data_IF_151201436118
#
_entry.id   IF_151201436118
#
_cell.length_a   1.000
_cell.length_b   1.000
_cell.length_c   1.000
_cell.angle_alpha   90.00
_cell.angle_beta   90.00
_cell.angle_gamma   90.00
#
_symmetry.space_group_name_H-M   'P 1'
#
loop_
_entity.id
_entity.type
_entity.pdbx_description
1 polymer ?
#
# COMPACT_ATOMS: atom_id res chain seq x y z
N UNK A 1 -22.12 -13.21 3.57
CA UNK A 1 -20.96 -13.18 3.29
C UNK A 1 -20.45 -14.34 2.75
N UNK A 2 -19.67 -14.44 1.88
CA UNK A 2 -19.26 -16.36 1.37
C UNK A 2 -17.77 -16.24 1.36
N UNK A 3 -17.03 -17.27 1.96
CA UNK A 3 -15.88 -17.63 1.87
C UNK A 3 -15.58 -17.61 0.58
N UNK A 4 -14.61 -17.84 -0.23
CA UNK A 4 -13.92 -18.43 -1.11
C UNK A 4 -12.31 -18.29 -0.89
N UNK A 5 -11.72 -19.72 -1.47
CA UNK A 5 -10.52 -19.72 -1.62
C UNK A 5 -9.79 -19.02 -2.62
N UNK A 6 -9.10 -18.00 -2.77
CA UNK A 6 -8.61 -17.41 -3.94
C UNK A 6 -7.41 -16.54 -3.46
N UNK A 7 -6.29 -16.42 -4.16
CA UNK A 7 -5.34 -15.45 -4.17
C UNK A 7 -5.61 -13.94 -4.23
N UNK A 8 -4.74 -13.32 -3.59
CA UNK A 8 -4.39 -11.78 -3.15
C UNK A 8 -5.48 -11.01 -4.34
N UNK A 9 -4.69 -11.18 -6.22
CA UNK A 9 -4.88 -10.75 -6.79
C UNK A 9 -6.58 -11.09 -7.15
N UNK A 10 -7.18 -12.36 -7.15
CA UNK A 10 -8.39 -12.23 -7.17
C UNK A 10 -9.53 -12.19 -6.14
N UNK A 11 -8.79 -11.57 -5.09
CA UNK A 11 -9.51 -11.01 -3.74
C UNK A 11 -9.58 -9.18 -4.02
N UNK A 12 -8.20 -8.61 -4.65
CA UNK A 12 -8.52 -7.87 -5.00
C UNK A 12 -9.14 -6.96 -6.42
N UNK A 13 -9.15 -8.50 -7.54
CA UNK A 13 -10.41 -8.23 -8.66
C UNK A 13 -12.17 -8.42 -7.61
N UNK A 14 -12.21 -9.27 -6.95
CA UNK A 14 -13.43 -9.12 -6.82
C UNK A 14 -14.03 -8.00 -5.66
N UNK A 15 -12.88 -7.05 -4.84
CA UNK A 15 -13.31 -5.70 -4.16
C UNK A 15 -13.44 -4.68 -5.19
N UNK A 16 -12.72 -4.76 -6.54
CA UNK A 16 -12.51 -3.53 -7.41
C UNK A 16 -14.15 -4.14 -8.14
N UNK A 17 -14.63 -5.22 -8.47
CA UNK A 17 -15.91 -5.16 -9.30
C UNK A 17 -17.50 -4.82 -8.49
N UNK A 18 -17.07 -5.20 -6.65
CA UNK A 18 -18.06 -4.47 -5.97
C UNK A 18 -17.96 -2.84 -5.43
N UNK A 19 -16.56 -2.34 -5.59
CA UNK A 19 -16.75 -0.59 -5.82
C UNK A 19 -17.12 0.04 -6.98
N UNK A 20 -17.41 -1.36 -8.67
CA UNK A 20 -17.61 -0.27 -9.27
C UNK A 20 -17.30 1.00 -9.82
N UNK A 21 -15.63 0.57 -10.58
CA UNK A 21 -15.03 2.16 -11.20
C UNK A 21 -15.65 1.74 -12.74
N UNK A 22 -15.86 3.22 -13.15
CA UNK A 22 -16.98 3.54 -14.30
C UNK A 22 -15.16 3.33 -15.43
N UNK A 23 -13.94 3.35 -15.34
CA UNK A 23 -12.96 3.12 -16.04
C UNK A 23 -12.11 2.48 -15.69
N UNK A 24 -11.65 1.31 -15.68
CA UNK A 24 -10.22 0.66 -15.83
C UNK A 24 -9.08 0.61 -16.92
N UNK A 25 -8.13 1.66 -16.52
CA UNK A 25 -7.21 1.56 -17.45
C UNK A 25 -6.25 0.37 -17.67
N UNK A 26 -5.81 -0.12 -18.38
CA UNK A 26 -4.67 -1.21 -17.79
C UNK A 26 -3.43 -1.38 -18.86
N UNK A 27 -2.52 -1.96 -19.05
CA UNK A 27 -1.05 -2.46 -18.98
C UNK A 27 -0.81 -4.07 -18.61
N UNK A 28 -0.55 -4.62 -18.77
CA UNK A 28 -0.55 -6.13 -18.17
C UNK A 28 1.29 -6.38 -17.59
N UNK A 29 1.08 -6.52 -16.42
CA UNK A 29 2.56 -6.89 -16.37
C UNK A 29 2.56 -7.83 -15.16
N UNK A 30 3.27 -8.74 -15.14
CA UNK A 30 3.98 -9.67 -14.14
C UNK A 30 3.73 -9.39 -12.23
N UNK A 31 3.46 -9.69 -11.53
CA UNK A 31 2.76 -10.82 -11.27
C UNK A 31 1.33 -10.21 -11.13
N UNK A 32 0.99 -8.50 -11.60
CA UNK A 32 -0.39 -7.79 -11.56
C UNK A 32 -1.15 -8.44 -12.77
N UNK A 33 -1.34 -9.33 -13.65
CA UNK A 33 -2.01 -9.78 -14.84
C UNK A 33 -2.99 -10.11 -14.48
N UNK A 34 -2.81 -11.33 -13.37
CA UNK A 34 -4.05 -11.95 -13.27
C UNK A 34 -5.69 -10.97 -12.33
N UNK A 35 -4.82 -10.08 -11.86
CA UNK A 35 -5.86 -8.48 -11.52
C UNK A 35 -6.61 -8.18 -12.81
N UNK A 36 -5.63 -7.95 -13.47
CA UNK A 36 -5.98 -7.37 -14.74
C UNK A 36 -6.82 -8.22 -15.74
N UNK A 37 -6.78 -9.72 -16.21
CA UNK A 37 -7.08 -10.44 -16.40
C UNK A 37 -8.93 -10.56 -16.01
N UNK A 38 -8.58 -11.11 -14.55
CA UNK A 38 -9.87 -11.21 -14.06
C UNK A 38 -11.12 -10.19 -14.03
N UNK A 39 -10.69 -8.60 -14.12
CA UNK A 39 -11.04 -7.66 -14.43
C UNK A 39 -11.86 -7.54 -15.73
N UNK A 40 -10.79 -7.79 -16.77
CA UNK A 40 -11.33 -8.23 -18.65
C UNK A 40 -12.43 -9.34 -18.23
N UNK A 41 -12.49 -10.08 -17.33
CA UNK A 41 -13.85 -11.08 -17.60
C UNK A 41 -14.79 -10.86 -16.65
N UNK A 42 -14.81 -10.00 -15.25
CA UNK A 42 -15.94 -9.59 -14.94
C UNK A 42 -16.66 -8.50 -16.04
N UNK A 43 -16.03 -7.84 -16.74
CA UNK A 43 -16.84 -6.96 -17.80
C UNK A 43 -17.06 -7.74 -18.82
N UNK A 44 -16.96 -8.50 -19.53
CA UNK A 44 -16.88 -9.24 -20.78
C UNK A 44 -18.03 -10.32 -20.71
N UNK A 45 -18.11 -10.52 -18.75
CA UNK A 45 -19.46 -11.55 -18.60
C UNK A 45 -20.92 -10.64 -18.00
N UNK A 46 -20.83 -9.50 -18.04
CA UNK A 46 -21.50 -8.42 -17.84
C UNK A 46 -21.74 -8.06 -16.44
N UNK A 47 -20.48 -8.76 -15.65
CA UNK A 47 -20.68 -8.93 -14.03
C UNK A 47 -20.48 -7.47 -13.59
N UNK A 48 -19.73 -6.74 -13.99
CA UNK A 48 -19.01 -5.39 -13.99
C UNK A 48 -19.18 -4.84 -15.21
N UNK A 49 -19.80 -3.27 -14.91
CA UNK A 49 -20.78 -2.23 -15.73
C UNK A 49 -19.08 -1.21 -15.46
N UNK A 50 -18.21 -1.44 -16.22
CA UNK A 50 -17.03 -0.68 -17.00
C UNK A 50 -16.54 -0.78 -18.20
N UNK A 51 -15.69 0.86 -18.37
CA UNK A 51 -14.88 1.09 -19.52
C UNK A 51 -13.48 0.10 -19.07
N UNK A 52 -13.72 -1.05 -19.72
CA UNK A 52 -11.80 -1.56 -19.80
C UNK A 52 -11.33 -1.02 -20.87
N UNK A 53 -9.87 -0.56 -20.66
CA UNK A 53 -9.17 0.43 -21.79
C UNK A 53 -8.20 -0.50 -21.76
N UNK A 54 -7.72 -1.27 -22.46
CA UNK A 54 -6.21 -1.87 -22.97
C UNK A 54 -5.40 -0.97 -23.49
N UNK A 55 -4.29 -0.18 -23.08
CA UNK A 55 -2.99 0.87 -23.67
C UNK A 55 -2.24 0.35 -23.97
N UNK A 56 -1.30 0.64 -24.36
CA UNK A 56 -0.03 0.08 -24.92
C UNK A 56 1.13 0.08 -24.16
N UNK A 57 1.09 1.29 -23.12
CA UNK A 57 1.96 1.22 -21.89
C UNK A 57 1.53 1.97 -20.44
N UNK A 58 2.28 1.47 -19.28
CA UNK A 58 1.54 1.79 -17.92
C UNK A 58 1.64 3.61 -17.93
N UNK A 59 2.57 3.84 -18.44
CA UNK A 59 2.51 5.63 -18.64
C UNK A 59 1.10 5.80 -19.24
N UNK A 60 0.51 5.20 -20.52
CA UNK A 60 -0.69 5.50 -20.71
C UNK A 60 -1.79 4.96 -19.79
N UNK A 61 -1.65 4.41 -19.23
CA UNK A 61 -2.85 3.52 -18.33
C UNK A 61 -2.64 4.57 -17.35
N UNK A 62 -2.01 4.74 -16.53
CA UNK A 62 -2.19 6.00 -15.57
C UNK A 62 -2.68 7.77 -16.24
N UNK A 63 -2.02 8.02 -17.54
CA UNK A 63 -2.38 9.27 -18.04
C UNK A 63 -3.96 9.09 -18.68
N UNK A 64 -5.00 7.77 -18.73
CA UNK A 64 -6.19 7.44 -19.03
C UNK A 64 -6.87 7.64 -17.73
N UNK A 65 -6.13 7.02 -16.61
CA UNK A 65 -7.12 7.04 -15.21
C UNK A 65 -6.89 8.62 -15.32
N UNK A 66 -5.83 9.81 -15.06
CA UNK A 66 -6.06 11.10 -14.60
C UNK A 66 -7.18 11.49 -15.36
N UNK A 67 -7.25 11.13 -16.79
CA UNK A 67 -8.58 11.82 -17.59
C UNK A 67 -9.70 11.45 -17.73
N UNK A 68 -10.08 10.34 -16.77
CA UNK A 68 -10.96 9.71 -16.49
C UNK A 68 -11.85 10.17 -15.42
N UNK A 69 -10.92 9.89 -14.40
CA UNK A 69 -10.57 11.06 -13.04
C UNK A 69 -11.15 12.06 -12.62
N UNK A 70 -10.53 12.56 -14.05
CA UNK A 70 -10.57 14.37 -14.17
C UNK A 70 -11.76 14.63 -15.01
N UNK A 71 -12.83 13.47 -15.53
CA UNK A 71 -14.07 13.83 -15.84
C UNK A 71 -15.30 13.44 -14.76
N UNK A 72 -14.84 13.58 -13.40
CA UNK A 72 -15.46 13.30 -12.27
C UNK A 72 -16.07 11.50 -11.79
N UNK A 73 -15.31 10.49 -12.98
CA UNK A 73 -15.81 9.41 -12.31
C UNK A 73 -14.75 8.41 -11.75
N UNK A 74 -15.25 7.37 -11.26
CA UNK A 74 -14.24 6.28 -10.02
C UNK A 74 -13.49 5.77 -11.17
N UNK A 75 -12.18 5.27 -10.59
CA UNK A 75 -11.35 4.53 -10.95
C UNK A 75 -10.36 3.88 -10.60
N UNK A 76 -10.36 2.72 -11.43
CA UNK A 76 -8.96 1.32 -10.90
C UNK A 76 -8.04 1.61 -12.28
N UNK A 77 -6.30 1.39 -11.20
CA UNK A 77 -5.58 0.35 -12.09
C UNK A 77 -4.63 -0.25 -11.40
N UNK A 78 -3.84 -0.91 -12.51
CA UNK A 78 -3.24 -1.95 -11.33
C UNK A 78 -1.80 -2.11 -12.51
N UNK A 79 -1.02 -2.34 -11.47
CA UNK A 79 0.75 -2.22 -12.45
C UNK A 79 1.59 -3.01 -11.34
N UNK A 80 3.12 -3.09 -11.65
CA UNK A 80 3.97 -3.59 -10.64
C UNK A 80 5.75 -3.19 -11.08
N UNK A 81 6.57 -3.27 -10.47
CA UNK A 81 8.01 -2.84 -10.45
C UNK A 81 8.01 -1.86 -11.88
N UNK A 82 8.76 -2.11 -12.68
CA UNK A 82 9.19 -1.17 -13.68
C UNK A 82 7.82 -0.46 -14.61
N UNK A 83 6.54 -1.15 -14.66
CA UNK A 83 5.42 -0.53 -14.90
C UNK A 83 5.36 0.90 -14.18
N UNK A 84 4.84 0.87 -12.56
CA UNK A 84 5.13 0.97 -11.52
C UNK A 84 6.04 2.81 -11.97
N UNK A 85 7.66 2.16 -12.21
CA UNK A 85 8.23 3.39 -12.76
C UNK A 85 8.15 4.05 -14.12
N UNK A 86 7.52 3.09 -14.74
CA UNK A 86 7.50 4.09 -16.33
C UNK A 86 5.92 5.15 -15.68
N UNK A 87 5.42 4.44 -14.74
CA UNK A 87 4.13 5.56 -14.70
C UNK A 87 4.70 6.55 -13.59
N UNK A 88 6.14 6.93 -13.31
CA UNK A 88 6.64 8.38 -11.99
C UNK A 88 6.12 9.44 -12.35
N UNK A 89 5.63 9.90 -13.74
CA UNK A 89 5.82 11.00 -14.07
C UNK A 89 4.26 11.14 -13.44
N UNK A 90 3.47 10.83 -14.18
CA UNK A 90 1.56 10.81 -14.14
C UNK A 90 1.61 10.52 -12.64
N UNK A 91 2.31 9.81 -12.12
CA UNK A 91 2.35 9.42 -10.82
C UNK A 91 1.62 10.66 -9.69
N UNK A 92 3.00 11.46 -10.27
CA UNK A 92 3.28 12.76 -9.73
C UNK A 92 1.84 13.31 -9.90
N UNK A 93 1.90 13.75 -11.49
CA UNK A 93 0.64 14.32 -12.18
C UNK A 93 -0.86 14.33 -11.60
N UNK A 94 -0.70 12.77 -10.69
CA UNK A 94 -2.69 12.27 -10.19
C UNK A 94 -2.66 13.20 -9.04
N UNK A 95 -1.51 13.05 -8.15
CA UNK A 95 -1.60 14.25 -6.54
C UNK A 95 -1.79 15.55 -6.72
N UNK A 96 -1.00 15.39 -8.17
CA UNK A 96 -0.68 16.91 -8.43
C UNK A 96 -2.17 17.81 -8.39
N UNK A 97 -2.32 17.03 -9.43
CA UNK A 97 -4.35 17.15 -10.00
C UNK A 97 -5.48 17.13 -9.13
N UNK A 98 -4.90 16.23 -7.37
CA UNK A 98 -6.04 15.71 -6.62
C UNK A 98 -7.23 15.19 -7.35
N UNK A 99 -6.61 14.36 -7.76
CA UNK A 99 -7.94 13.11 -8.73
C UNK A 99 -7.80 11.95 -7.71
N UNK A 100 -9.06 11.30 -7.22
CA UNK A 100 -9.01 10.25 -6.68
C UNK A 100 -8.95 8.65 -7.03
N UNK A 101 -7.83 8.51 -7.58
CA UNK A 101 -7.44 7.12 -8.88
C UNK A 101 -6.88 5.79 -6.98
N UNK A 102 -7.64 4.68 -7.58
CA UNK A 102 -7.19 3.63 -6.84
C UNK A 102 -6.69 2.72 -7.39
N UNK A 103 -5.33 1.83 -7.17
CA UNK A 103 -4.09 1.76 -7.65
C UNK A 103 -3.91 0.16 -6.88
N UNK A 104 -4.04 -0.93 -7.31
CA UNK A 104 -3.04 -1.67 -6.77
C UNK A 104 -1.76 -2.03 -7.58
N UNK A 105 -0.85 -2.12 -6.60
CA UNK A 105 0.74 -2.41 -6.80
C UNK A 105 1.07 -4.01 -5.97
N UNK A 106 1.39 -4.84 -7.49
CA UNK A 106 1.64 -6.29 -7.10
C UNK A 106 3.27 -5.92 -6.80
N UNK A 107 3.75 -5.79 -5.70
CA UNK A 107 5.18 -5.22 -5.69
C UNK A 107 6.43 -6.30 -6.10
N UNK A 108 7.37 -6.16 -6.94
CA UNK A 108 8.29 -6.61 -7.58
C UNK A 108 9.44 -5.68 -7.59
N UNK A 109 10.62 -6.24 -7.63
CA UNK A 109 12.06 -5.76 -7.75
C UNK A 109 11.85 -4.94 -9.00
N UNK A 110 12.80 -4.16 -9.06
CA UNK A 110 12.90 -3.08 -10.32
C UNK A 110 14.14 -3.72 -10.72
N UNK A 111 14.56 -3.60 -12.09
CA UNK A 111 15.42 -3.89 -13.03
C UNK A 111 16.58 -3.15 -12.87
N UNK A 112 17.82 -2.79 -12.61
CA UNK A 112 18.71 -4.33 -13.47
C UNK A 112 19.28 -4.48 -12.44
N UNK A 113 19.45 -5.76 -12.34
CA UNK A 113 19.13 -6.98 -13.10
C UNK A 113 17.78 -7.33 -13.27
N UNK A 114 17.32 -7.92 -14.65
CA UNK A 114 15.42 -8.23 -14.55
C UNK A 114 15.28 -9.50 -13.21
N UNK A 115 14.41 -9.10 -12.80
CA UNK A 115 13.42 -10.25 -11.52
C UNK A 115 12.38 -9.58 -11.39
N UNK A 116 11.52 -11.07 -11.24
CA UNK A 116 9.93 -10.67 -11.21
C UNK A 116 9.18 -11.06 -9.68
N UNK A 117 10.15 -11.45 -8.96
CA UNK A 117 10.08 -11.63 -7.52
C UNK A 117 9.76 -10.70 -6.51
N UNK A 118 9.25 -10.71 -5.51
CA UNK A 118 8.97 -9.54 -4.51
C UNK A 118 9.95 -9.33 -4.26
N UNK A 119 10.20 -7.77 -3.79
CA UNK A 119 10.31 -6.67 -2.75
C UNK A 119 9.52 -5.36 -3.15
N UNK A 120 9.52 -4.44 -2.05
CA UNK A 120 9.07 -3.18 -2.05
C UNK A 120 9.63 -2.25 -2.59
N UNK A 121 10.66 -2.33 -3.52
CA UNK A 121 11.33 -0.94 -4.22
C UNK A 121 10.98 -0.35 -4.91
N UNK A 122 9.87 -0.92 -5.63
CA UNK A 122 8.99 -0.43 -6.35
C UNK A 122 7.83 1.08 -5.93
N UNK A 123 7.10 0.35 -5.12
CA UNK A 123 6.10 1.57 -4.42
C UNK A 123 7.27 2.49 -3.37
N UNK A 124 8.26 2.13 -2.73
CA UNK A 124 9.00 3.06 -2.35
C UNK A 124 9.77 3.73 -3.28
N UNK A 125 10.03 3.05 -3.58
CA UNK A 125 10.52 4.66 -5.10
C UNK A 125 9.52 5.60 -5.52
N UNK A 126 8.22 5.65 -5.07
CA UNK A 126 7.33 6.34 -5.46
C UNK A 126 6.83 7.25 -4.09
N UNK A 127 7.64 6.79 -2.81
CA UNK A 127 7.26 7.18 -1.67
C UNK A 127 6.86 9.15 -1.42
N UNK A 128 7.46 9.77 -2.39
CA UNK A 128 7.21 10.93 -2.23
C UNK A 128 6.20 11.63 -3.82
N UNK A 129 6.03 10.77 -4.12
CA UNK A 129 4.63 11.37 -5.29
C UNK A 129 3.49 12.09 -4.48
N UNK A 130 3.02 11.51 -3.12
CA UNK A 130 1.92 12.55 -2.63
C UNK A 130 0.77 11.38 -2.75
N UNK A 131 0.90 10.09 -2.86
CA UNK A 131 0.16 9.29 -2.85
C UNK A 131 -0.28 8.56 -1.40
N UNK A 132 -1.27 8.09 -0.82
CA UNK A 132 -1.65 7.09 0.15
C UNK A 132 -1.14 5.93 0.11
N UNK A 133 -0.03 5.40 0.72
CA UNK A 133 0.15 3.81 0.39
C UNK A 133 0.02 3.12 1.47
N UNK A 134 -1.06 1.78 1.39
CA UNK A 134 -1.10 0.73 2.58
C UNK A 134 -0.45 -0.49 1.75
N UNK A 135 -0.17 -1.15 2.46
CA UNK A 135 0.60 -2.20 2.59
C UNK A 135 -0.54 -3.24 2.92
N UNK A 136 -0.95 -4.18 2.51
CA UNK A 136 -2.12 -5.44 2.95
C UNK A 136 -0.86 -6.40 3.13
N UNK A 137 -1.10 -7.49 4.57
CA UNK A 137 -0.49 -8.44 4.87
C UNK A 137 -0.61 -9.57 4.11
N UNK A 138 -2.13 -9.89 4.33
CA UNK A 138 -2.85 -10.91 3.53
C UNK A 138 -3.83 -10.73 2.50
N UNK A 139 -4.69 -11.81 1.80
CA UNK A 139 -5.52 -11.39 0.50
C UNK A 139 -6.70 -10.98 1.27
N UNK A 140 -7.27 -11.50 2.63
CA UNK A 140 -8.19 -11.18 3.51
C UNK A 140 -8.31 -9.20 3.29
N UNK A 141 -6.83 -9.07 3.75
CA UNK A 141 -6.75 -7.51 4.00
C UNK A 141 -6.62 -6.66 2.58
N UNK A 142 -6.17 -7.08 1.82
CA UNK A 142 -5.77 -6.85 0.19
C UNK A 142 -7.39 -6.66 -0.36
N UNK A 143 -8.34 -7.46 0.18
CA UNK A 143 -9.60 -7.55 -0.39
C UNK A 143 -10.66 -6.07 0.37
N UNK A 144 -10.09 -6.09 1.63
CA UNK A 144 -11.01 -5.28 2.65
C UNK A 144 -10.26 -4.05 2.62
N UNK A 145 -8.79 -3.59 2.41
CA UNK A 145 -8.31 -2.51 1.95
C UNK A 145 -8.79 -1.86 0.69
N UNK A 146 -8.59 -2.62 -0.52
CA UNK A 146 -9.30 -1.88 -1.64
C UNK A 146 -10.75 -1.51 -1.97
N UNK A 147 -11.19 -1.85 -0.86
CA UNK A 147 -12.99 -1.46 -1.00
C UNK A 147 -12.53 0.13 -0.09
N UNK A 148 -11.91 -0.18 0.92
CA UNK A 148 -11.56 1.29 1.90
C UNK A 148 -10.64 2.42 0.83
N UNK A 149 -10.07 1.73 -0.02
CA UNK A 149 -8.92 3.22 -0.42
C UNK A 149 -10.31 3.82 -1.43
N UNK A 150 -10.89 3.17 -1.65
CA UNK A 150 -12.17 4.19 -2.65
C UNK A 150 -12.82 4.89 -1.77
N UNK A 151 -13.11 4.72 -0.56
CA UNK A 151 -13.98 6.22 0.42
C UNK A 151 -12.90 7.03 0.86
N UNK A 152 -11.62 6.18 1.14
CA UNK A 152 -10.53 7.07 1.94
C UNK A 152 -10.37 7.96 0.33
N UNK A 153 -9.95 7.53 -0.91
CA UNK A 153 -9.53 8.36 -1.86
C UNK A 153 -10.44 9.25 -2.09
N UNK A 154 -11.56 9.06 -2.42
CA UNK A 154 -12.70 9.73 -2.70
C UNK A 154 -13.17 10.76 -1.98
N UNK A 155 -12.86 10.65 -0.30
CA UNK A 155 -12.98 11.70 0.89
C UNK A 155 -12.79 13.18 0.26
N UNK A 156 -13.89 13.98 0.50
CA UNK A 156 -13.50 15.38 0.14
C UNK A 156 -12.70 16.26 0.60
N UNK A 157 -12.38 15.55 1.88
CA UNK A 157 -10.99 16.49 2.54
C UNK A 157 -9.57 16.00 2.19
N UNK A 158 -10.02 14.78 1.52
CA UNK A 158 -8.92 14.01 1.10
C UNK A 158 -7.97 14.14 -0.53
N UNK A 159 -9.32 13.48 -1.47
CA UNK A 159 -8.71 13.61 -2.68
C UNK A 159 -7.69 13.29 -3.39
N UNK A 160 -6.93 12.47 -2.93
CA UNK A 160 -5.55 11.88 -3.35
C UNK A 160 -5.89 10.43 -3.33
N UNK A 161 -4.68 10.59 -4.35
CA UNK A 161 -4.88 9.07 -5.27
C UNK A 161 -4.25 7.82 -3.76
N UNK A 162 -4.53 6.59 -4.01
CA UNK A 162 -4.49 5.12 -2.86
C UNK A 162 -3.82 4.54 -3.73
N UNK A 163 -2.60 4.05 -3.06
CA UNK A 163 -1.74 3.03 -3.54
C UNK A 163 -2.14 1.69 -2.81
N UNK A 164 -2.35 0.52 -2.85
CA UNK A 164 -2.82 -0.61 -2.61
C UNK A 164 -1.81 -1.47 -2.70
N UNK A 165 -0.57 -1.85 -1.61
CA UNK A 165 0.53 -2.47 -2.01
C UNK A 165 0.25 -3.48 -1.67
N UNK A 166 -0.02 -5.00 -2.57
CA UNK A 166 0.41 -6.37 -2.14
C UNK A 166 2.04 -7.16 -2.22
N UNK A 167 2.35 -7.76 -1.87
CA UNK A 167 3.45 -8.76 -1.85
C UNK A 167 3.33 -9.47 -3.20
N UNK A 168 3.99 -9.24 -4.13
CA UNK A 168 3.89 -10.21 -5.82
C UNK A 168 4.62 -11.51 -5.46
N UNK A 169 3.90 -12.76 -6.39
CA UNK A 169 4.04 -13.52 -5.76
C UNK A 169 3.37 -14.76 -4.65
N UNK A 170 4.42 -13.94 -3.81
CA UNK A 170 3.75 -14.50 -1.71
C UNK A 170 1.61 -14.41 -2.06
N UNK A 171 1.72 -12.88 -2.19
CA UNK A 171 0.11 -13.03 -1.97
C UNK A 171 -0.59 -13.70 -3.20
N UNK A 172 0.30 -12.95 -4.47
CA UNK A 172 -0.34 -13.01 -5.74
C UNK A 172 -0.75 -14.44 -6.39
N UNK A 173 0.10 -15.32 -5.64
CA UNK A 173 0.08 -16.74 -6.69
C UNK A 173 -0.34 -17.88 -5.23
N UNK A 174 -0.50 -17.41 -3.82
CA UNK A 174 -1.10 -18.47 -2.57
C UNK A 174 -2.74 -18.05 -2.93
N UNK A 175 -3.19 -19.19 -2.28
CA UNK A 175 -4.75 -19.30 -2.10
C UNK A 175 -5.03 -19.18 -0.54
N UNK A 176 -5.72 -18.01 -0.54
CA UNK A 176 -6.39 -18.09 1.22
C UNK A 176 -7.68 -18.02 1.02
N UNK A 177 -8.05 -18.77 2.20
CA UNK A 177 -9.60 -18.22 2.15
C UNK A 177 -9.96 -16.70 2.94
N UNK A 178 -10.85 -16.51 1.88
CA UNK A 178 -10.75 -14.26 1.69
C UNK A 178 -12.62 -15.04 1.81
N UNK A 179 -12.86 -13.85 3.06
CA UNK A 179 -14.52 -13.95 3.50
C UNK A 179 -15.09 -12.63 2.19
N UNK A 180 -16.02 -12.50 1.46
CA UNK A 180 -16.43 -11.81 0.27
C UNK A 180 -17.82 -10.83 1.05
N UNK A 181 -17.92 -9.55 1.58
CA UNK A 181 -18.42 -9.13 1.81
C UNK A 181 -20.31 -8.98 0.82
N UNK A 182 -21.00 -9.07 0.93
CA UNK A 182 -22.18 -8.80 -0.37
C UNK A 182 -22.18 -7.23 -1.18
N UNK A 183 -22.53 -7.31 -2.14
CA UNK A 183 -23.00 -6.15 -3.40
C UNK A 183 -23.65 -5.02 -2.29
N UNK A 184 -24.37 -5.30 -1.72
CA UNK A 184 -25.54 -4.67 -0.83
C UNK A 184 -24.93 -3.74 0.18
N UNK A 185 -24.15 -4.63 1.02
CA UNK A 185 -23.32 -4.00 2.00
C UNK A 185 -22.27 -3.16 1.71
N UNK A 186 -21.62 -3.27 0.49
CA UNK A 186 -20.72 -2.31 -0.34
C UNK A 186 -21.06 -1.22 -0.56
N UNK A 187 -22.25 -1.06 -1.47
CA UNK A 187 -23.05 -0.64 -1.81
C UNK A 187 -23.42 0.65 -0.67
N UNK A 188 -24.22 0.32 0.27
CA UNK A 188 -23.85 0.95 1.77
C UNK A 188 -23.17 1.39 2.39
N UNK A 189 -21.59 1.16 2.11
CA UNK A 189 -20.24 1.54 3.19
C UNK A 189 -19.56 2.70 2.15
N UNK A 190 -19.96 2.31 0.58
CA UNK A 190 -19.15 2.93 -0.52
C UNK A 190 -20.24 3.21 -1.54
N UNK A 191 -20.70 4.13 -1.38
CA UNK A 191 -21.93 5.37 -1.92
C UNK A 191 -21.19 5.31 -3.24
N UNK A 192 -21.91 5.67 -4.77
CA UNK A 192 -21.58 6.26 -5.69
C UNK A 192 -21.18 7.66 -5.76
N UNK A 193 -19.90 7.52 -6.71
CA UNK A 193 -18.75 8.86 -6.50
C UNK A 193 -19.31 9.91 -6.92
N UNK A 194 -19.28 10.89 -6.23
CA UNK A 194 -19.88 12.37 -6.78
C UNK A 194 -19.24 13.11 -6.69
N UNK A 195 -18.42 13.75 -7.60
CA UNK A 195 -17.61 14.96 -7.39
C UNK A 195 -17.76 16.34 -7.31
N UNK A 196 -16.95 16.15 -6.02
CA UNK A 196 -17.86 17.80 -5.27
C UNK A 196 -16.36 18.97 -6.03
N UNK A 197 -15.19 18.24 -6.39
CA UNK A 197 -14.54 19.54 -6.29
C UNK A 197 -13.40 18.80 -7.74
N UNK A 198 -12.30 19.66 -8.45
CA UNK A 198 -11.16 19.22 -8.91
C UNK A 198 -11.79 18.35 -10.18
N UNK A 199 -12.98 18.22 -11.11
CA UNK A 199 -13.35 17.77 -11.99
C UNK A 199 -13.49 18.55 -13.48
N UNK A 200 -13.80 18.17 -14.40
CA UNK A 200 -13.88 18.83 -15.35
C UNK A 200 -15.29 19.28 -16.05
N UNK A 201 -15.82 19.87 -15.46
CA UNK A 201 -17.55 20.05 -15.44
C UNK A 201 -17.77 21.16 -16.49
N UNK A 202 -18.39 20.88 -17.87
CA UNK A 202 -18.84 21.78 -19.05
C UNK A 202 -19.59 23.06 -18.99
N UNK A 203 -20.25 23.08 -17.98
CA UNK A 203 -21.18 23.71 -17.12
C UNK A 203 -20.48 25.39 -16.42
N UNK A 204 -19.16 24.45 -15.83
CA UNK A 204 -18.33 25.31 -14.91
C UNK A 204 -16.83 24.96 -15.26
N UNK A 205 -16.24 25.74 -16.03
CA UNK A 205 -15.33 25.14 -16.66
C UNK A 205 -13.82 25.15 -16.02
N UNK A 206 -13.24 24.43 -15.43
CA UNK A 206 -11.81 24.45 -15.11
C UNK A 206 -10.65 23.83 -15.65
N UNK A 207 -9.49 24.30 -15.84
CA UNK A 207 -8.14 23.10 -15.60
C UNK A 207 -7.77 22.52 -14.74
N UNK A 208 -7.00 21.72 -15.17
CA UNK A 208 -6.72 20.66 -14.07
C UNK A 208 -5.26 20.46 -14.68
N UNK A 209 -4.08 20.71 -13.64
CA UNK A 209 -2.26 20.36 -13.86
C UNK A 209 -2.53 21.75 -14.44
N UNK A 210 -2.53 23.37 -14.96
CA UNK A 210 -2.02 24.09 -15.43
C UNK A 210 -1.03 24.34 -14.77
N UNK A 211 -0.10 25.24 -15.59
CA UNK A 211 1.05 26.00 -15.58
C UNK A 211 1.06 26.68 -13.85
N UNK A 212 2.11 26.47 -12.64
CA UNK A 212 2.41 27.26 -11.87
C UNK A 212 3.42 27.89 -11.90
N UNK A 213 3.27 29.30 -11.70
CA UNK A 213 5.04 30.04 -11.10
C UNK A 213 5.11 29.70 -10.06
N UNK A 214 6.34 30.50 -9.75
CA UNK A 214 6.98 30.53 -8.52
C UNK A 214 6.10 31.30 -7.35
N UNK A 215 5.16 31.70 -7.70
CA UNK A 215 4.50 32.60 -6.32
C UNK A 215 3.52 31.80 -6.16
N UNK A 216 3.05 30.39 -6.57
CA UNK A 216 1.59 29.55 -6.47
C UNK A 216 2.27 28.34 -6.34
N UNK A 217 3.10 27.95 -6.71
CA UNK A 217 3.80 26.21 -6.91
C UNK A 217 4.25 25.66 -5.42
N UNK A 218 4.43 26.61 -4.45
CA UNK A 218 4.81 26.29 -2.89
C UNK A 218 3.43 25.61 -2.17
N UNK A 219 2.75 27.26 -2.48
CA UNK A 219 0.86 26.93 -1.79
C UNK A 219 0.35 25.23 -2.67
N UNK A 220 0.32 25.30 -3.84
CA UNK A 220 -0.60 24.03 -4.18
C UNK A 220 0.43 22.80 -3.78
N UNK A 221 1.69 22.39 -3.21
CA UNK A 221 2.47 21.68 -2.89
C UNK A 221 2.25 21.26 -1.28
N UNK A 222 1.90 22.23 -0.66
CA UNK A 222 1.74 22.63 0.35
C UNK A 222 0.54 22.17 0.69
N UNK A 223 -0.79 22.51 -0.31
CA UNK A 223 -2.18 21.70 -0.11
C UNK A 223 -2.47 20.12 -0.19
N UNK A 224 -1.32 19.76 -1.37
CA UNK A 224 -1.10 18.15 -0.98
C UNK A 224 -0.89 17.79 0.23
N UNK A 225 0.05 18.22 0.90
CA UNK A 225 0.76 17.61 2.52
C UNK A 225 0.05 17.88 3.54
N UNK A 226 -1.11 18.90 3.62
CA UNK A 226 -2.37 19.09 4.30
C UNK A 226 -3.14 18.15 3.89
N UNK A 227 -3.59 17.49 2.53
CA UNK A 227 -4.64 16.54 2.28
C UNK A 227 -3.85 15.23 2.68
N UNK A 228 -2.84 14.58 2.96
CA UNK A 228 -1.78 13.96 3.29
C UNK A 228 -1.88 13.16 4.83
N UNK A 229 -1.72 15.08 5.46
CA UNK A 229 -1.87 14.78 6.77
C UNK A 229 -3.21 14.73 7.72
N UNK A 230 -4.29 14.72 6.58
CA UNK A 230 -5.78 14.44 7.23
C UNK A 230 -5.83 13.19 6.78
N UNK A 231 -5.23 13.15 5.87
CA UNK A 231 -6.04 11.42 5.32
C UNK A 231 -5.54 10.33 6.28
N UNK A 232 -4.55 10.62 7.82
CA UNK A 232 -4.55 9.69 8.56
C UNK A 232 -5.58 9.40 9.59
N UNK A 233 -6.46 10.63 9.71
CA UNK A 233 -7.55 10.05 10.35
C UNK A 233 -8.54 10.09 9.71
N UNK A 234 -8.85 10.30 8.38
CA UNK A 234 -9.69 9.56 7.57
C UNK A 234 -9.77 7.96 7.01
N UNK A 235 -8.27 7.54 7.07
CA UNK A 235 -7.92 6.22 7.40
C UNK A 235 -8.38 5.38 8.58
N UNK A 236 -8.06 5.74 9.84
CA UNK A 236 -8.46 5.54 11.07
C UNK A 236 -10.26 5.41 11.25
N UNK A 237 -10.62 6.61 10.59
CA UNK A 237 -12.67 6.29 10.80
C UNK A 237 -12.80 5.28 10.05
N UNK A 238 -12.32 5.70 8.17
CA UNK A 238 -13.06 4.46 7.62
C UNK A 238 -12.56 2.86 8.20
N UNK A 239 -11.72 2.70 8.70
CA UNK A 239 -11.04 1.32 9.41
C UNK A 239 -11.54 0.91 10.40
N UNK A 240 -12.51 2.10 11.17
CA UNK A 240 -13.41 1.85 12.56
C UNK A 240 -14.75 1.02 11.91
N UNK A 241 -14.97 1.89 10.97
CA UNK A 241 -16.44 1.87 10.27
C UNK A 241 -16.83 0.47 9.40
N UNK A 242 -15.75 0.37 9.23
CA UNK A 242 -15.35 -0.72 8.20
C UNK A 242 -15.18 -1.97 9.19
N UNK A 243 -14.71 -2.09 10.51
CA UNK A 243 -14.43 -2.81 11.53
C UNK A 243 -16.13 -3.31 12.36
N UNK A 244 -16.76 -1.79 12.32
CA UNK A 244 -18.03 -1.92 12.98
C UNK A 244 -19.03 -2.78 12.71
N UNK A 245 -19.05 -2.60 10.57
CA UNK A 245 -19.65 -3.34 9.84
C UNK A 245 -19.72 -4.82 9.37
N UNK A 246 -18.38 -5.09 9.37
CA UNK A 246 -17.68 -6.02 8.79
C UNK A 246 -17.36 -6.83 10.12
N UNK A 247 -16.67 -6.69 10.75
CA UNK A 247 -15.73 -7.09 11.93
C UNK A 247 -14.46 -7.64 12.20
N UNK A 248 -14.09 -6.28 11.08
CA UNK A 248 -12.49 -6.10 10.74
C UNK A 248 -11.66 -5.04 11.09
N UNK A 249 -11.56 -4.34 11.64
CA UNK A 249 -10.73 -2.95 12.13
C UNK A 249 -9.37 -3.55 11.79
N UNK A 250 -8.96 -1.94 10.79
CA UNK A 250 -7.85 -1.86 10.27
C UNK A 250 -7.14 0.21 10.85
N UNK A 251 -5.90 -0.25 11.62
CA UNK A 251 -5.58 0.91 11.68
C UNK A 251 -4.22 1.04 10.81
N UNK A 252 -3.34 2.45 11.28
CA UNK A 252 -2.66 3.28 10.75
C UNK A 252 -1.11 1.67 10.54
N UNK A 253 -0.88 1.88 11.99
CA UNK A 253 -0.36 0.61 12.52
C UNK A 253 -0.95 -0.46 12.72
N UNK A 254 -0.11 -2.18 12.87
CA UNK A 254 -0.72 -3.05 14.44
C UNK A 254 0.32 -3.74 15.21
N UNK A 255 -0.62 -3.66 16.34
CA UNK A 255 0.53 -3.70 17.65
C UNK A 255 0.33 -5.40 17.34
N UNK A 256 1.87 -6.08 17.63
CA UNK A 256 1.89 -7.31 18.00
C UNK A 256 2.56 -7.88 19.79
N UNK A 257 1.67 -7.72 20.49
CA UNK A 257 2.52 -7.94 21.77
C UNK A 257 3.79 -7.43 22.00
N UNK A 258 3.79 -5.77 21.40
CA UNK A 258 4.61 -4.72 21.86
C UNK A 258 4.82 -3.73 23.04
N UNK A 259 3.58 -4.06 23.90
CA UNK A 259 3.42 -3.42 25.02
C UNK A 259 4.52 -3.31 26.10
N UNK A 260 4.87 -4.55 25.97
CA UNK A 260 6.08 -4.85 27.05
C UNK A 260 7.55 -5.00 26.79
N UNK A 261 7.56 -5.32 25.67
CA UNK A 261 8.47 -5.69 24.48
C UNK A 261 10.27 -4.81 24.68
N UNK A 262 11.27 -5.49 25.15
CA UNK A 262 12.44 -4.74 25.57
C UNK A 262 12.86 -4.86 23.53
N UNK A 263 12.65 -5.52 23.00
CA UNK A 263 13.21 -5.50 21.36
C UNK A 263 11.75 -5.65 20.41
N UNK A 264 11.70 -4.17 19.70
CA UNK A 264 10.78 -4.41 18.65
C UNK A 264 11.03 -4.05 17.55
N UNK A 265 9.93 -5.57 16.67
CA UNK A 265 10.35 -5.45 15.17
C UNK A 265 9.34 -5.00 14.46
N UNK A 266 10.00 -3.79 13.10
CA UNK A 266 9.55 -3.34 12.58
C UNK A 266 9.04 -3.35 10.92
N UNK A 267 8.00 -3.68 10.58
CA UNK A 267 7.99 -4.01 8.82
C UNK A 267 6.59 -4.05 8.52
N UNK A 268 6.81 -4.15 7.24
CA UNK A 268 5.27 -3.59 6.21
C UNK A 268 5.06 -5.53 5.33
N UNK A 269 3.80 -5.22 5.03
CA UNK A 269 3.57 -6.51 3.91
C UNK A 269 3.34 -7.91 4.19
N UNK A 270 3.24 -8.52 4.14
CA UNK A 270 3.03 -10.27 4.22
C UNK A 270 4.78 -10.80 5.09
N UNK A 271 5.56 -10.43 5.10
CA UNK A 271 6.47 -10.69 5.90
C UNK A 271 5.64 -11.04 7.55
N UNK A 272 5.27 -9.97 7.98
CA UNK A 272 4.51 -9.72 9.21
C UNK A 272 4.11 -10.76 9.84
N UNK A 273 3.58 -11.78 9.12
CA UNK A 273 2.80 -12.97 9.47
C UNK A 273 3.72 -13.65 10.20
N UNK A 274 4.98 -14.18 9.17
CA UNK A 274 5.96 -14.71 9.54
C UNK A 274 6.77 -14.82 10.85
N UNK A 275 7.11 -13.34 11.21
CA UNK A 275 7.32 -12.41 12.05
C UNK A 275 6.13 -12.72 13.73
N UNK A 276 4.92 -12.43 13.42
CA UNK A 276 4.21 -12.84 14.84
C UNK A 276 4.39 -14.20 14.97
N UNK A 277 4.76 -15.26 14.19
CA UNK A 277 5.23 -16.92 14.75
C UNK A 277 6.47 -17.12 15.38
N UNK A 278 7.44 -16.29 14.94
CA UNK A 278 8.64 -16.38 15.53
C UNK A 278 8.49 -15.73 16.90
N UNK A 279 7.81 -14.08 17.08
CA UNK A 279 7.45 -13.49 18.31
C UNK A 279 6.59 -14.36 19.33
N UNK A 280 5.80 -15.26 18.95
CA UNK A 280 5.25 -16.16 19.45
C UNK A 280 6.03 -16.83 20.48
N UNK A 281 7.04 -17.69 19.63
CA UNK A 281 8.04 -18.97 20.35
C UNK A 281 9.27 -18.24 21.04
N UNK A 282 9.46 -16.68 20.61
CA UNK A 282 10.38 -16.13 21.38
C UNK A 282 9.66 -16.01 22.85
N UNK A 283 8.45 -15.51 22.96
CA UNK A 283 7.80 -14.56 24.34
C UNK A 283 7.02 -16.50 24.85
N UNK A 284 7.55 -17.33 24.13
CA UNK A 284 6.98 -18.72 25.13
C UNK A 284 8.14 -19.00 25.56
N UNK A 285 9.38 -18.64 24.95
CA UNK A 285 10.29 -18.82 25.59
C UNK A 285 10.89 -17.82 26.83
N UNK A 286 9.91 -16.95 27.23
CA UNK A 286 9.92 -15.73 28.28
C UNK A 286 10.64 -14.77 28.07
N UNK A 287 11.03 -14.28 26.30
CA UNK A 287 11.75 -13.09 26.03
C UNK A 287 10.98 -12.04 25.34
N UNK A 288 11.30 -10.78 26.05
CA UNK A 288 10.34 -9.65 25.12
C UNK A 288 10.01 -9.38 24.60
N UNK A 289 9.98 -9.50 22.97
CA UNK A 289 10.30 -9.11 21.64
C UNK A 289 8.42 -9.05 20.98
N UNK A 290 8.19 -7.83 20.63
CA UNK A 290 7.04 -7.45 19.80
C UNK A 290 7.34 -7.37 18.37
N UNK A 291 6.15 -7.08 17.61
CA UNK A 291 5.94 -6.88 16.13
C UNK A 291 5.41 -5.12 16.21
N UNK A 292 5.47 -3.99 15.41
CA UNK A 292 4.76 -3.20 15.29
C UNK A 292 4.85 -3.90 13.28
N UNK A 293 3.56 -3.46 13.26
CA UNK A 293 3.99 -3.43 11.24
C UNK A 293 2.62 -2.24 10.81
N UNK A 294 4.11 -1.79 9.94
CA UNK A 294 3.73 0.02 9.18
C UNK A 294 2.58 -0.75 8.18
N UNK A 295 1.11 -0.43 8.43
CA UNK A 295 0.20 -1.03 7.46
C UNK A 295 0.11 0.36 6.47
N UNK A 296 -0.19 1.83 7.52
CA UNK A 296 0.07 2.98 6.13
C UNK A 296 1.40 3.80 6.55
N UNK A 297 1.90 3.24 4.74
CA UNK A 297 3.36 3.95 4.85
C UNK A 297 3.58 5.36 4.61
N UNK A 298 2.58 5.89 3.26
CA UNK A 298 2.21 7.17 3.48
C UNK A 298 0.88 7.94 3.32
N UNK A 299 0.50 8.75 4.26
CA UNK A 299 1.28 9.79 5.37
C UNK A 299 1.77 8.83 6.15
N UNK A 300 3.01 8.79 6.81
CA UNK A 300 4.06 8.07 7.34
C UNK A 300 2.99 8.48 9.14
N UNK A 301 2.81 7.18 9.87
CA UNK A 301 1.93 7.55 11.25
C UNK A 301 3.08 7.69 12.41
N UNK A 302 3.55 8.68 11.71
CA UNK A 302 4.53 9.25 12.89
C UNK A 302 4.23 9.37 14.24
N UNK A 303 2.87 9.47 14.83
CA UNK A 303 2.31 9.98 16.27
C UNK A 303 2.04 8.41 16.87
N UNK A 304 1.17 7.82 15.81
CA UNK A 304 1.03 6.35 16.47
C UNK A 304 2.21 5.48 16.81
N UNK A 305 3.53 5.74 15.52
CA UNK A 305 4.33 4.93 16.18
C UNK A 305 5.20 5.22 17.12
N UNK A 306 5.52 6.32 17.51
CA UNK A 306 5.86 7.28 18.99
C UNK A 306 5.52 6.58 20.09
N UNK A 307 3.92 6.39 19.79
CA UNK A 307 3.35 6.24 21.26
C UNK A 307 3.47 4.56 21.48
N UNK A 308 3.45 3.70 20.48
CA UNK A 308 3.70 2.43 20.46
C UNK A 308 4.82 1.88 20.64
N UNK A 309 6.56 2.38 20.12
CA UNK A 309 7.64 2.01 20.29
C UNK A 309 8.47 1.98 21.58
N UNK A 310 7.40 2.44 23.05
CA UNK A 310 7.84 2.59 24.20
C UNK A 310 9.57 3.40 24.09
N UNK A 311 10.21 2.27 24.96
CA UNK A 311 11.54 2.09 25.20
C UNK A 311 12.79 1.03 24.95
N UNK A 312 12.10 0.20 23.62
CA UNK A 312 12.38 -0.47 23.29
C UNK A 312 13.46 -0.43 22.30
N UNK A 313 14.19 -1.44 21.84
CA UNK A 313 15.26 -1.54 20.60
C UNK A 313 14.76 -1.97 19.57
N UNK A 314 15.12 -0.81 18.67
CA UNK A 314 14.13 -1.19 17.34
C UNK A 314 15.21 -2.17 16.16
N UNK A 315 14.09 -3.10 15.52
CA UNK A 315 14.78 -3.89 14.48
C UNK A 315 13.50 -3.54 13.06
N UNK A 316 14.29 -2.57 12.52
CA UNK A 316 13.54 -2.57 11.38
C UNK A 316 13.49 -3.21 9.75
N UNK A 317 12.98 -3.85 9.54
CA UNK A 317 13.48 -5.05 8.39
C UNK A 317 12.58 -4.06 7.26
N UNK A 318 13.33 -3.73 6.16
CA UNK A 318 13.14 -3.47 5.05
C UNK A 318 13.62 -4.29 3.96
N UNK A 319 12.16 -4.75 3.11
CA UNK A 319 12.24 -5.22 1.71
C UNK A 319 12.65 -4.99 0.91
N UNK A 320 13.58 -3.37 0.73
CA UNK A 320 13.86 -2.36 -0.14
C UNK A 320 15.14 -1.89 0.07
N UNK A 321 16.20 -1.15 -0.58
CA UNK A 321 17.16 -0.20 0.08
C UNK A 321 16.99 1.19 -0.89
N UNK A 322 17.87 2.19 -0.16
CA UNK A 322 17.76 3.32 -0.11
C UNK A 322 19.23 3.60 -0.57
N UNK A 323 20.52 3.00 -1.45
CA UNK A 323 21.47 2.63 -1.52
C UNK A 323 22.39 3.37 -0.79
N UNK A 324 23.09 3.27 -0.29
CA UNK A 324 24.11 3.74 1.08
C UNK A 324 23.65 4.26 2.12
N UNK A 325 22.17 3.95 2.48
CA UNK A 325 21.64 5.09 3.52
C UNK A 325 20.76 3.23 4.38
N UNK A 326 20.78 2.57 3.96
CA UNK A 326 19.68 1.57 4.30
C UNK A 326 18.07 1.89 4.06
N UNK A 327 17.01 1.01 4.11
CA UNK A 327 15.92 1.05 4.24
C UNK A 327 15.25 2.18 4.10
N UNK A 328 13.90 2.35 3.00
CA UNK A 328 12.76 3.64 3.62
C UNK A 328 12.20 3.32 4.85
N UNK A 329 11.80 2.45 5.22
CA UNK A 329 11.11 2.40 6.52
C UNK A 329 12.37 2.81 7.83
N UNK A 330 13.33 2.26 7.48
CA UNK A 330 14.56 2.41 8.51
C UNK A 330 14.51 3.97 8.22
N UNK A 331 14.48 5.07 7.37
CA UNK A 331 15.14 6.02 7.71
C UNK A 331 13.93 6.76 8.21
N UNK A 332 12.61 6.53 7.63
CA UNK A 332 11.67 7.53 8.21
C UNK A 332 11.03 7.23 10.09
N UNK A 333 11.35 6.06 10.01
CA UNK A 333 11.45 5.25 11.87
C UNK A 333 12.58 5.95 12.63
N UNK A 334 13.92 6.41 11.94
CA UNK A 334 15.03 6.72 12.34
C UNK A 334 14.59 8.38 12.29
N UNK A 335 14.14 9.15 11.49
CA UNK A 335 13.54 10.46 11.65
C UNK A 335 12.15 10.63 12.87
N UNK A 336 11.84 9.81 12.78
CA UNK A 336 10.68 9.76 13.89
C UNK A 336 11.08 9.47 15.46
N UNK A 337 11.82 8.64 15.77
CA UNK A 337 11.56 8.15 17.09
C UNK A 337 13.37 8.51 17.58
N UNK A 338 13.52 8.33 18.65
CA UNK A 338 14.59 8.86 19.67
C UNK A 338 15.22 7.23 19.94
N UNK A 339 14.79 6.26 19.66
CA UNK A 339 14.81 4.70 20.01
C UNK A 339 16.41 4.38 19.51
N UNK A 340 16.94 3.40 20.54
CA UNK A 340 18.08 2.91 19.77
C UNK A 340 18.07 1.78 18.22
N UNK A 341 17.74 2.30 17.10
CA UNK A 341 17.21 1.83 15.71
C UNK A 341 18.39 1.11 14.94
N UNK A 342 17.90 -0.11 14.63
CA UNK A 342 19.26 -0.60 13.95
C UNK A 342 18.45 -1.31 12.61
N UNK A 343 18.52 -1.32 11.46
CA UNK A 343 18.14 -1.88 10.10
C UNK A 343 18.68 -2.94 9.63
N UNK A 344 17.66 -3.55 9.46
CA UNK A 344 18.04 -5.33 8.35
C UNK A 344 17.59 -4.80 7.03
N UNK A 345 18.26 -4.90 5.96
CA UNK A 345 18.12 -5.82 4.77
C UNK A 345 17.59 -6.83 4.49
N UNK A 346 16.27 -7.54 4.08
CA UNK A 346 16.30 -8.97 3.48
C UNK A 346 15.62 -8.90 2.36
N UNK A 347 15.48 -10.16 2.05
CA UNK A 347 14.26 -10.85 1.08
C UNK A 347 14.44 -9.99 -0.38
N UNK A 348 15.60 -9.46 -0.87
CA UNK A 348 15.22 -8.34 -1.90
C UNK A 348 15.34 -9.37 -3.10
N UNK A 349 14.37 -9.47 -4.11
CA UNK A 349 14.42 -9.47 -5.33
C UNK A 349 13.88 -10.95 -5.09
N UNK A 350 12.73 -11.54 -4.22
CA UNK A 350 11.94 -12.38 -3.63
C UNK A 350 12.38 -13.76 -2.93
N UNK A 351 14.11 -13.29 -2.57
CA UNK A 351 14.65 -14.04 -1.32
C UNK A 351 14.00 -14.71 -0.07
N UNK A 352 13.65 -15.79 -0.15
CA UNK A 352 13.36 -16.51 1.07
C UNK A 352 13.53 -15.87 2.46
N UNK A 353 12.74 -15.22 3.51
CA UNK A 353 12.86 -15.04 4.78
C UNK A 353 12.27 -15.96 5.69
N UNK A 354 13.16 -16.98 6.39
CA UNK A 354 12.88 -17.98 7.13
C UNK A 354 12.11 -17.27 8.55
N UNK A 355 11.90 -17.98 9.21
CA UNK A 355 12.16 -17.75 10.87
C UNK A 355 13.31 -17.98 11.88
N UNK A 356 14.22 -18.43 10.57
CA UNK A 356 15.65 -18.33 11.57
C UNK A 356 16.65 -16.92 11.10
N UNK A 357 16.07 -16.07 9.74
CA UNK A 357 16.92 -15.26 9.22
C UNK A 357 15.90 -13.90 10.52
N UNK A 358 14.73 -14.59 11.10
CA UNK A 358 14.07 -13.05 12.00
C UNK A 358 14.67 -13.14 13.73
N UNK A 359 15.10 -14.58 13.64
CA UNK A 359 15.91 -15.01 14.70
C UNK A 359 16.97 -14.55 15.20
N UNK A 360 17.60 -15.16 13.93
CA UNK A 360 18.83 -13.67 13.82
C UNK A 360 18.68 -12.39 13.71
N UNK A 361 18.12 -11.55 13.24
CA UNK A 361 17.82 -10.46 13.23
C UNK A 361 17.83 -10.17 14.93
N UNK A 362 16.99 -10.82 15.69
CA UNK A 362 16.79 -10.54 17.03
C UNK A 362 17.74 -10.41 17.77
N UNK A 363 18.73 -11.37 17.36
CA UNK A 363 20.16 -11.76 18.08
C UNK A 363 21.06 -10.55 17.98
N UNK A 364 20.99 -10.10 16.59
CA UNK A 364 22.10 -9.44 16.26
C UNK A 364 20.93 -8.05 16.93
N UNK A 365 19.98 -7.57 17.17
CA UNK A 365 19.64 -6.27 17.62
C UNK A 365 19.84 -6.15 19.29
N UNK A 366 20.13 -7.84 19.83
CA UNK A 366 20.35 -7.57 21.61
C UNK A 366 22.08 -6.91 21.76
N UNK A 367 22.62 -7.49 20.49
CA UNK A 367 24.20 -6.98 20.36
C UNK A 367 24.56 -6.74 19.11
N UNK A 368 24.27 -5.15 18.62
CA UNK A 368 24.23 -4.81 17.07
C UNK A 368 25.89 -4.40 16.95
N UNK A 369 26.33 -5.13 15.72
CA UNK A 369 27.96 -4.75 15.36
C UNK A 369 27.42 -3.39 14.46
N UNK A 370 26.73 -2.99 13.47
CA UNK A 370 26.74 -1.87 12.36
C UNK A 370 24.85 -1.24 12.22
N UNK A 371 24.68 -0.02 12.29
CA UNK A 371 23.15 0.37 11.96
C UNK A 371 22.73 -0.65 10.84
N UNK A 372 22.97 -0.95 9.95
CA UNK A 372 22.57 -1.33 9.02
C UNK A 372 23.67 -2.68 8.35
N UNK A 373 22.53 -3.64 8.40
CA UNK A 373 23.28 -5.45 8.53
C UNK A 373 22.07 -5.98 6.98
N UNK A 374 22.68 -6.45 6.34
CA UNK A 374 22.40 -7.52 5.01
C UNK A 374 21.72 -9.13 5.43
N UNK A 375 20.52 -9.45 5.74
CA UNK A 375 20.51 -11.11 5.90
C UNK A 375 20.47 -11.79 5.20
N UNK A 376 20.88 -12.84 5.28
CA UNK A 376 20.68 -14.14 4.23
C UNK A 376 21.64 -13.87 2.70
N UNK A 377 22.69 -12.87 2.95
CA UNK A 377 23.60 -12.95 1.77
C UNK A 377 24.35 -14.33 1.60
N UNK A 378 24.39 -14.81 0.58
CA UNK A 378 25.14 -15.91 0.01
C UNK A 378 27.23 -15.27 -0.35
N UNK A 379 27.71 -15.91 0.21
CA UNK A 379 29.21 -15.41 0.59
C UNK A 379 29.59 -15.98 -0.92
#
# INVERSE_FOLDING_TARGET
MVVKVISSAEAISEAVKRARPDVIPVYPITPQTKISEKLADYVADGELDAHYIKVESEHSAMSAAIGASGAGVRVFTATSSQGLAYMHEPVFAAAGMRVPIVMADANRALSSPINIWNDQQDSLSERDAGWIQIYAETGQEAFDTTIQAFKIAENKDVLLPVMVCVDGFILTHTVDPVELITQEDVDEFLPPYVPEHSYLDPKDPMSLGTLADPAHYMEIRYDIEKALQNSLSVIEEVGKEYGEKFGRTYGLIEEYKSEDAEIILIAMGSLCDTIKDVVDERRENGEKVGLIRVRVYRPFPKDALKEAVGDAKLAVIDKDVSFSSGGALYLDTKATVNNDTYNYIVGLGGRDITPKEIDEIIEKTKNPQNDVEWIGLKE
#
